data_IF_821531065318
#
_entry.id   IF_821531065318
#
_cell.length_a   1.000
_cell.length_b   1.000
_cell.length_c   1.000
_cell.angle_alpha   90.00
_cell.angle_beta   90.00
_cell.angle_gamma   90.00
#
_symmetry.space_group_name_H-M   'P 1'
#
loop_
_entity.id
_entity.type
_entity.pdbx_description
1 polymer ?
#
# COMPACT_ATOMS: atom_id res chain seq x y z
N UNK A 1 -14.23 -13.75 0.65
CA UNK A 1 -13.44 -13.00 1.28
C UNK A 1 -12.38 -12.80 0.85
N UNK A 2 -11.60 -11.97 0.92
CA UNK A 2 -10.41 -11.81 0.30
C UNK A 2 -9.26 -12.54 1.17
N UNK A 3 -8.08 -12.85 0.79
CA UNK A 3 -7.17 -13.82 1.66
C UNK A 3 -5.70 -13.01 1.29
N UNK A 4 -4.65 -13.14 1.65
CA UNK A 4 -3.38 -12.08 1.80
C UNK A 4 -2.67 -12.62 0.29
N UNK A 5 -2.98 -14.65 -0.52
CA UNK A 5 -2.72 -14.05 -1.70
C UNK A 5 -3.01 -13.46 -3.01
N UNK A 6 -4.48 -13.33 -2.11
CA UNK A 6 -5.04 -12.36 -3.27
C UNK A 6 -4.76 -10.97 -3.31
N UNK A 7 -4.57 -10.40 -2.39
CA UNK A 7 -3.72 -9.13 -1.86
C UNK A 7 -2.50 -9.14 -3.02
N UNK A 8 -1.76 -10.17 -2.55
CA UNK A 8 -0.13 -10.10 -3.40
C UNK A 8 -0.51 -10.54 -4.78
N UNK A 9 -1.39 -11.20 -5.52
CA UNK A 9 -1.73 -11.67 -6.43
C UNK A 9 -1.56 -10.61 -7.51
N UNK A 10 -2.92 -9.67 -6.29
CA UNK A 10 -3.20 -7.94 -7.43
C UNK A 10 -2.31 -7.14 -7.28
N UNK A 11 -1.43 -7.29 -6.30
CA UNK A 11 0.09 -6.54 -6.79
C UNK A 11 0.78 -6.53 -7.28
N UNK A 12 0.88 -7.71 -7.36
CA UNK A 12 2.32 -8.66 -8.90
C UNK A 12 1.32 -8.28 -9.79
N UNK A 13 0.35 -8.24 -10.25
CA UNK A 13 -0.34 -8.01 -11.26
C UNK A 13 -0.46 -6.53 -12.39
N UNK A 14 -0.49 -5.72 -10.60
CA UNK A 14 -0.34 -3.55 -11.07
C UNK A 14 0.68 -3.43 -10.98
N UNK A 15 1.91 -4.11 -9.78
CA UNK A 15 2.44 -3.35 -9.74
C UNK A 15 2.32 -2.43 -8.45
N UNK A 16 1.97 -1.79 -8.44
CA UNK A 16 1.74 -0.53 -7.89
C UNK A 16 0.41 -0.24 -7.20
N UNK A 17 -0.67 -0.34 -6.12
CA UNK A 17 -1.86 0.10 -6.18
C UNK A 17 -1.98 0.78 -4.77
N UNK A 18 -2.77 1.83 -4.56
CA UNK A 18 -3.71 2.42 -3.32
C UNK A 18 -4.08 1.34 -2.67
N UNK A 19 -4.45 1.53 -1.27
CA UNK A 19 -5.18 0.55 -0.07
C UNK A 19 -6.45 0.41 -0.75
N UNK A 20 -7.21 1.90 -0.77
CA UNK A 20 -8.47 2.36 -1.29
C UNK A 20 -9.17 1.37 -2.45
N UNK A 21 -7.67 0.96 -3.35
CA UNK A 21 -8.34 0.60 -4.72
C UNK A 21 -8.22 -0.74 -4.78
N UNK A 22 -7.28 -1.14 -3.82
CA UNK A 22 -7.58 -2.40 -3.63
C UNK A 22 -9.03 -3.06 -3.00
N UNK A 23 -8.84 -2.41 -1.57
CA UNK A 23 -10.21 -2.84 -1.44
C UNK A 23 -11.93 -2.63 -1.89
N UNK A 24 -11.59 -1.30 -2.71
CA UNK A 24 -13.04 -2.00 -3.64
C UNK A 24 -12.94 -2.60 -4.85
N UNK A 25 -11.41 -3.30 -4.98
CA UNK A 25 -11.44 -4.48 -6.21
C UNK A 25 -11.77 -5.75 -5.28
N UNK A 26 -11.56 -6.06 -4.20
CA UNK A 26 -11.43 -6.98 -3.33
C UNK A 26 -12.75 -6.77 -2.84
N UNK A 27 -13.63 -5.95 -2.61
CA UNK A 27 -14.87 -6.25 -1.99
C UNK A 27 -14.55 -6.29 -0.60
N UNK A 28 -13.52 -5.53 0.20
CA UNK A 28 -12.92 -5.98 1.17
C UNK A 28 -12.76 -4.72 1.83
N UNK A 29 -13.50 -5.22 3.58
CA UNK A 29 -13.28 -3.27 4.18
C UNK A 29 -11.77 -3.16 4.43
N UNK A 30 -11.69 -1.55 3.79
CA UNK A 30 -10.78 -0.99 4.35
C UNK A 30 -9.82 -1.21 5.23
N UNK A 31 -10.10 -1.35 6.50
CA UNK A 31 -9.26 -1.62 7.55
C UNK A 31 -8.85 -2.82 7.57
N UNK A 32 -9.15 -3.83 7.26
CA UNK A 32 -8.99 -5.16 6.48
C UNK A 32 -7.93 -5.11 5.68
N UNK A 33 -8.30 -4.52 4.77
CA UNK A 33 -6.83 -4.37 3.40
C UNK A 33 -5.90 -4.02 4.64
N UNK A 34 -5.61 -2.62 5.57
CA UNK A 34 -4.73 -1.98 6.17
C UNK A 34 -3.99 -2.95 6.92
N UNK A 35 -4.80 -4.10 7.83
CA UNK A 35 -4.46 -4.77 8.73
C UNK A 35 -3.20 -5.97 7.43
N UNK A 36 -4.29 -6.63 6.85
CA UNK A 36 -3.36 -6.93 5.47
C UNK A 36 -1.99 -6.60 4.81
N UNK A 37 -2.15 -5.96 4.41
CA UNK A 37 -0.74 -4.66 3.79
C UNK A 37 0.43 -4.68 4.97
N UNK A 38 -0.46 -4.26 6.07
CA UNK A 38 0.84 -4.38 7.72
C UNK A 38 1.18 -5.46 7.58
N UNK A 39 0.86 -6.53 7.64
CA UNK A 39 1.24 -8.22 7.62
C UNK A 39 2.02 -8.48 6.74
N UNK A 40 1.93 -8.04 5.28
CA UNK A 40 2.71 -8.76 4.22
C UNK A 40 3.86 -7.79 4.42
N UNK A 41 3.78 -5.96 4.65
CA UNK A 41 5.15 -5.30 5.13
C UNK A 41 6.01 -5.79 5.83
N UNK A 42 5.75 -6.16 7.35
CA UNK A 42 6.54 -6.76 8.35
C UNK A 42 7.22 -8.26 7.91
N UNK A 43 6.82 -9.15 7.01
CA UNK A 43 7.38 -10.34 6.13
C UNK A 43 8.02 -9.82 4.88
N UNK A 44 8.26 -8.81 5.05
CA UNK A 44 8.65 -8.39 3.29
C UNK A 44 8.10 -8.57 1.72
N UNK A 45 7.11 -8.83 2.19
CA UNK A 45 6.21 -9.50 0.77
C UNK A 45 5.40 -8.15 0.04
N UNK A 46 5.58 -6.72 1.00
CA UNK A 46 5.04 -5.71 0.13
C UNK A 46 6.24 -4.31 0.34
N UNK A 47 6.21 -3.37 0.23
CA UNK A 47 6.74 -2.20 0.21
C UNK A 47 5.86 -1.15 0.33
N UNK A 48 5.39 -0.53 0.90
CA UNK A 48 4.57 0.56 1.17
C UNK A 48 5.60 2.09 0.11
N UNK A 49 4.76 2.85 -0.34
CA UNK A 49 5.26 3.57 -0.71
C UNK A 49 4.19 4.79 -0.59
N UNK A 50 5.30 6.03 0.08
CA UNK A 50 4.87 6.94 0.64
C UNK A 50 5.56 8.14 -0.78
N UNK A 51 4.40 8.48 -0.93
CA UNK A 51 4.83 10.00 -1.91
C UNK A 51 5.17 11.16 -1.27
N UNK A 52 6.82 10.89 -0.68
CA UNK A 52 7.26 11.64 -0.31
C UNK A 52 7.39 13.15 -0.90
N UNK A 53 6.78 14.33 -0.16
CA UNK A 53 6.16 15.22 -0.79
C UNK A 53 7.71 15.73 -0.55
N UNK A 54 8.68 15.44 -1.79
CA UNK A 54 10.33 16.64 -1.99
C UNK A 54 10.18 18.00 -2.48
N UNK A 55 9.11 18.51 -0.94
CA UNK A 55 8.69 19.97 -1.18
C UNK A 55 8.73 20.23 0.35
N UNK A 56 10.11 20.62 0.94
CA UNK A 56 9.86 20.96 1.63
C UNK A 56 11.54 21.48 2.18
N UNK A 57 12.39 22.16 1.31
CA UNK A 57 13.71 22.50 1.60
C UNK A 57 13.19 24.24 1.60
N UNK A 58 12.83 24.95 2.59
CA UNK A 58 13.04 26.10 2.72
C UNK A 58 14.48 26.02 3.06
N UNK A 59 15.18 27.05 1.63
CA UNK A 59 16.29 27.24 1.40
C UNK A 59 17.09 27.94 2.55
N UNK A 60 17.85 27.32 3.57
CA UNK A 60 18.62 28.34 4.34
C UNK A 60 19.51 28.95 3.49
N UNK A 61 19.63 30.22 2.97
CA UNK A 61 20.70 30.97 2.90
C UNK A 61 20.45 32.46 2.63
N UNK A 62 19.91 33.44 3.94
CA UNK A 62 20.88 34.66 3.93
C UNK A 62 20.38 35.25 4.94
#
# INVERSE_FOLDING_TARGET
MASLMEVRDMLALQGRMEAKQLSARLQTPQPLIDAMLERMEAMGKVVRISETSERGLPLRQL
#
